data_IF_388564281200
#
_entry.id   IF_388564281200
#
_cell.length_a   1.000
_cell.length_b   1.000
_cell.length_c   1.000
_cell.angle_alpha   90.00
_cell.angle_beta   90.00
_cell.angle_gamma   90.00
#
_symmetry.space_group_name_H-M   'P 1'
#
loop_
_entity.id
_entity.type
_entity.pdbx_description
1 polymer ?
#
# COMPACT_ATOMS: atom_id res chain seq x y z
N UNK A 1 7.57 -3.67 39.88
CA UNK A 1 8.05 -4.15 38.09
C UNK A 1 6.76 -3.56 37.10
N UNK A 2 8.09 -2.86 36.22
CA UNK A 2 6.96 -1.55 35.58
C UNK A 2 7.24 -2.25 34.07
N UNK A 3 5.93 -2.70 33.54
CA UNK A 3 6.32 -3.12 31.99
C UNK A 3 5.79 -2.15 31.67
N UNK A 4 6.96 -1.26 30.82
CA UNK A 4 6.85 -0.52 29.49
C UNK A 4 5.80 -0.65 28.52
N UNK A 5 5.13 0.32 28.30
CA UNK A 5 4.21 0.43 26.77
C UNK A 5 4.82 0.68 25.81
N UNK A 6 4.78 -0.03 24.72
CA UNK A 6 5.45 0.57 23.13
C UNK A 6 4.73 1.62 22.74
N UNK A 7 5.57 2.88 22.62
CA UNK A 7 5.28 4.18 21.72
C UNK A 7 5.07 3.80 20.79
N UNK A 8 3.60 4.56 20.69
CA UNK A 8 3.29 4.51 18.79
C UNK A 8 4.30 5.76 18.16
N UNK A 9 4.57 5.58 17.60
CA UNK A 9 5.23 6.67 16.56
C UNK A 9 4.11 7.45 16.21
N UNK A 10 4.46 8.84 16.56
CA UNK A 10 3.14 10.06 15.99
C UNK A 10 3.67 10.22 14.38
N UNK A 11 3.17 9.83 13.43
CA UNK A 11 3.41 9.82 11.93
C UNK A 11 2.31 11.14 11.28
N UNK A 12 1.85 11.70 11.76
CA UNK A 12 0.94 12.89 11.10
C UNK A 12 1.68 14.33 11.82
N UNK A 13 3.15 14.21 10.82
CA UNK A 13 3.40 15.84 10.46
C UNK A 13 4.07 15.13 9.24
N UNK A 14 3.99 16.62 8.22
CA UNK A 14 4.17 16.78 7.16
C UNK A 14 4.13 16.14 5.74
N UNK A 15 3.02 16.59 5.52
CA UNK A 15 3.04 16.93 3.55
C UNK A 15 2.49 17.94 3.14
N UNK A 16 3.28 18.28 2.81
CA UNK A 16 3.03 20.19 2.42
C UNK A 16 1.84 20.30 1.37
N UNK A 17 1.11 21.42 1.04
CA UNK A 17 0.17 21.13 -0.16
C UNK A 17 1.08 21.29 -1.20
N UNK A 18 0.43 20.91 -2.42
CA UNK A 18 0.68 21.01 -3.70
C UNK A 18 -0.19 22.12 -4.31
N UNK A 19 0.45 22.89 -4.83
CA UNK A 19 -0.51 24.13 -5.69
C UNK A 19 -0.68 23.28 -7.03
N UNK A 20 -1.81 22.85 -7.64
CA UNK A 20 -1.54 22.57 -8.65
C UNK A 20 -2.91 23.86 -9.46
N UNK A 21 -2.85 25.35 -9.70
CA UNK A 21 -3.87 25.75 -10.65
C UNK A 21 -4.13 25.30 -12.15
N UNK A 22 -5.80 25.58 -12.13
CA UNK A 22 -5.91 25.28 -13.49
C UNK A 22 -5.03 25.55 -14.84
N UNK A 23 -4.84 24.87 -15.81
CA UNK A 23 -5.30 25.34 -17.33
C UNK A 23 -5.33 24.66 -18.20
N UNK A 24 -6.29 25.30 -19.25
CA UNK A 24 -6.83 24.57 -20.19
C UNK A 24 -6.32 24.38 -21.27
N UNK A 25 -6.03 23.51 -21.89
CA UNK A 25 -5.98 23.22 -23.24
C UNK A 25 -5.93 21.63 -23.68
N UNK A 26 -6.36 21.38 -25.05
CA UNK A 26 -6.84 22.28 -26.46
C UNK A 26 -7.82 21.25 -26.98
N UNK A 27 -8.65 21.77 -28.18
CA UNK A 27 -9.09 20.12 -28.64
C UNK A 27 -8.53 20.06 -30.35
N UNK A 28 -8.01 18.87 -30.39
CA UNK A 28 -7.80 18.79 -31.49
C UNK A 28 -7.95 17.15 -32.55
N UNK A 29 -8.73 16.76 -33.34
CA UNK A 29 -9.54 15.82 -33.67
C UNK A 29 -9.09 14.61 -33.77
N UNK A 30 -9.56 13.54 -33.31
CA UNK A 30 -9.43 11.75 -33.40
C UNK A 30 -8.88 11.57 -35.38
N UNK A 31 -7.88 11.22 -35.40
CA UNK A 31 -7.74 10.62 -36.74
C UNK A 31 -8.02 8.86 -36.50
N UNK A 32 -8.39 8.17 -37.02
CA UNK A 32 -8.78 6.79 -37.16
C UNK A 32 -7.94 5.77 -38.20
N UNK A 33 -7.29 4.82 -37.99
CA UNK A 33 -7.15 4.10 -38.34
C UNK A 33 -6.01 3.05 -37.45
N UNK A 34 -5.97 1.72 -38.32
CA UNK A 34 -7.09 0.27 -38.02
C UNK A 34 -6.46 -0.70 -37.29
N UNK A 35 -7.45 -1.39 -37.07
CA UNK A 35 -7.31 -2.83 -36.14
C UNK A 35 -6.41 -4.17 -37.40
N UNK A 36 -5.52 -4.71 -36.43
CA UNK A 36 -4.43 -5.85 -37.14
C UNK A 36 -5.31 -6.58 -36.59
N UNK A 37 -5.46 -7.84 -37.73
CA UNK A 37 -6.09 -8.81 -38.25
C UNK A 37 -5.45 -9.84 -37.35
N UNK A 38 -6.17 -10.78 -36.79
CA UNK A 38 -5.41 -11.94 -36.11
C UNK A 38 -5.21 -13.02 -37.09
N UNK A 39 -3.18 -13.43 -36.49
CA UNK A 39 -2.87 -14.33 -37.26
C UNK A 39 -2.48 -15.77 -36.66
N UNK A 40 -3.01 -16.65 -36.96
CA UNK A 40 -2.40 -17.97 -36.25
C UNK A 40 -1.32 -18.40 -34.99
N UNK A 41 -2.50 -19.17 -33.86
CA UNK A 41 -1.93 -19.86 -33.13
C UNK A 41 -0.25 -20.60 -33.72
N UNK A 42 0.02 -20.52 -32.43
CA UNK A 42 1.80 -20.95 -31.93
C UNK A 42 1.36 -22.21 -31.70
N UNK A 43 1.55 -23.43 -32.85
CA UNK A 43 1.93 -24.34 -32.65
C UNK A 43 3.39 -24.99 -31.89
N UNK A 44 3.65 -25.42 -30.55
CA UNK A 44 4.91 -25.82 -30.09
C UNK A 44 5.76 -26.49 -31.15
N UNK A 45 7.03 -25.98 -31.52
CA UNK A 45 8.02 -26.44 -32.08
C UNK A 45 8.66 -28.10 -31.21
N UNK A 46 8.58 -29.00 -31.96
CA UNK A 46 8.76 -30.16 -31.48
C UNK A 46 10.32 -29.77 -31.32
N UNK A 47 11.08 -30.06 -30.06
CA UNK A 47 12.73 -30.34 -30.17
C UNK A 47 13.37 -31.93 -30.71
N UNK A 48 13.60 -31.55 -31.94
CA UNK A 48 14.21 -32.63 -32.39
C UNK A 48 16.29 -32.71 -32.66
N UNK A 49 16.53 -32.92 -31.45
CA UNK A 49 18.03 -33.11 -31.49
C UNK A 49 18.22 -34.44 -29.99
N UNK A 50 18.16 -35.56 -30.48
CA UNK A 50 18.85 -36.02 -28.98
C UNK A 50 20.57 -35.86 -29.02
N UNK A 51 20.60 -35.35 -27.96
CA UNK A 51 22.10 -35.23 -27.16
C UNK A 51 22.33 -36.92 -27.32
N UNK A 52 23.20 -37.64 -28.08
CA UNK A 52 23.76 -38.73 -27.53
C UNK A 52 24.93 -38.95 -26.64
N UNK A 53 24.84 -39.43 -25.82
CA UNK A 53 25.75 -39.86 -24.98
C UNK A 53 26.54 -41.01 -25.55
N UNK A 54 27.99 -40.49 -25.80
CA UNK A 54 29.18 -41.20 -26.21
C UNK A 54 29.26 -41.98 -24.90
N UNK A 55 29.27 -43.42 -25.18
CA UNK A 55 30.23 -44.01 -23.63
C UNK A 55 31.29 -44.23 -24.14
N UNK A 56 32.17 -44.51 -23.09
CA UNK A 56 33.93 -44.10 -23.17
C UNK A 56 34.04 -45.98 -23.21
N UNK A 57 34.12 -46.55 -24.03
CA UNK A 57 34.67 -47.64 -24.74
C UNK A 57 36.52 -47.29 -24.76
N UNK A 58 37.21 -47.95 -23.63
CA UNK A 58 38.84 -47.59 -23.65
C UNK A 58 38.96 -48.89 -24.91
N UNK A 59 39.59 -48.67 -26.06
CA UNK A 59 40.91 -49.15 -26.77
C UNK A 59 41.51 -48.03 -27.52
N UNK A 60 42.63 -48.87 -27.62
CA UNK A 60 43.96 -48.32 -27.84
C UNK A 60 44.29 -48.31 -29.53
N UNK A 61 44.11 -47.71 -30.64
CA UNK A 61 44.84 -47.82 -31.54
C UNK A 61 44.54 -46.19 -32.76
N UNK A 62 45.89 -45.91 -32.80
CA UNK A 62 46.63 -44.74 -33.53
C UNK A 62 45.93 -44.20 -35.28
N UNK A 63 46.23 -43.35 -35.39
CA UNK A 63 45.90 -42.49 -36.63
C UNK A 63 44.76 -42.33 -36.72
N UNK A 64 45.53 -41.26 -37.52
CA UNK A 64 44.48 -40.08 -38.56
C UNK A 64 43.18 -39.01 -37.84
N UNK A 65 43.96 -37.66 -37.55
CA UNK A 65 43.21 -36.36 -37.32
C UNK A 65 42.12 -36.60 -38.48
N UNK A 66 40.78 -37.37 -38.42
CA UNK A 66 39.63 -36.64 -38.72
C UNK A 66 39.09 -35.27 -38.46
N UNK A 67 40.19 -34.19 -39.10
CA UNK A 67 39.19 -32.93 -39.64
C UNK A 67 37.97 -33.38 -39.78
N UNK A 68 36.85 -32.56 -39.16
CA UNK A 68 35.44 -33.14 -39.31
C UNK A 68 35.54 -31.95 -40.63
N UNK A 69 35.19 -32.57 -41.64
CA UNK A 69 34.72 -31.44 -42.84
C UNK A 69 33.43 -30.92 -42.47
N UNK A 70 33.85 -29.59 -42.27
CA UNK A 70 32.91 -28.20 -42.29
C UNK A 70 33.04 -27.42 -41.26
N UNK A 71 33.76 -27.80 -40.36
CA UNK A 71 33.73 -26.61 -39.05
C UNK A 71 35.06 -25.78 -39.19
N UNK A 72 35.27 -24.60 -38.96
CA UNK A 72 35.78 -23.28 -39.70
C UNK A 72 37.32 -24.06 -38.57
N UNK A 73 38.38 -23.44 -39.22
CA UNK A 73 39.63 -23.97 -38.06
C UNK A 73 39.71 -23.38 -36.81
N UNK A 74 39.53 -22.29 -36.98
CA UNK A 74 39.67 -21.20 -35.74
C UNK A 74 38.42 -21.83 -34.40
N UNK A 75 37.97 -22.93 -34.53
CA UNK A 75 36.85 -23.76 -33.96
C UNK A 75 37.94 -24.61 -33.08
N UNK A 76 38.83 -25.07 -33.64
CA UNK A 76 39.94 -25.78 -32.82
C UNK A 76 40.86 -24.87 -32.45
N UNK A 77 40.87 -23.97 -31.97
CA UNK A 77 41.95 -23.00 -31.60
C UNK A 77 41.14 -22.90 -29.96
N UNK A 78 41.74 -23.67 -29.46
CA UNK A 78 41.37 -23.32 -27.11
C UNK A 78 40.99 -22.12 -27.07
N UNK A 79 42.21 -21.10 -27.53
CA UNK A 79 42.30 -19.35 -27.37
C UNK A 79 41.30 -19.17 -27.95
N UNK A 80 40.45 -19.33 -29.07
CA UNK A 80 39.05 -18.66 -29.93
C UNK A 80 37.86 -19.01 -28.73
N UNK A 81 38.08 -20.76 -28.75
CA UNK A 81 36.99 -21.61 -27.52
C UNK A 81 36.89 -20.95 -26.40
N UNK A 82 38.30 -20.16 -25.67
CA UNK A 82 38.16 -19.64 -24.48
C UNK A 82 37.54 -18.17 -24.82
N UNK A 83 37.94 -17.21 -25.83
CA UNK A 83 36.92 -15.92 -25.83
C UNK A 83 35.82 -16.23 -26.16
N UNK A 84 35.25 -17.88 -26.79
CA UNK A 84 33.67 -17.56 -26.94
C UNK A 84 33.16 -17.86 -25.53
N UNK A 85 33.86 -18.45 -24.73
CA UNK A 85 33.10 -18.60 -23.39
C UNK A 85 32.98 -17.43 -22.82
N UNK A 86 34.20 -16.50 -22.67
CA UNK A 86 33.97 -14.93 -21.99
C UNK A 86 33.33 -14.25 -22.35
N UNK A 87 32.86 -14.08 -24.33
CA UNK A 87 31.79 -13.53 -24.30
C UNK A 87 30.75 -14.04 -23.89
N UNK A 88 29.98 -15.10 -23.93
CA UNK A 88 28.90 -15.63 -23.64
C UNK A 88 28.99 -14.94 -21.97
N UNK A 89 30.05 -15.24 -21.10
CA UNK A 89 29.62 -14.98 -19.62
C UNK A 89 29.47 -13.57 -19.32
N UNK A 90 30.51 -12.77 -20.60
CA UNK A 90 30.01 -11.52 -19.73
C UNK A 90 28.43 -10.52 -20.04
N UNK A 91 27.92 -11.48 -21.45
CA UNK A 91 26.72 -11.28 -21.65
C UNK A 91 25.64 -11.79 -20.76
N UNK A 92 25.72 -13.15 -20.04
CA UNK A 92 25.16 -13.13 -19.00
C UNK A 92 25.30 -12.52 -17.78
N UNK A 93 26.71 -11.77 -18.01
CA UNK A 93 26.71 -10.88 -16.35
C UNK A 93 25.82 -9.77 -16.71
N UNK A 94 25.86 -9.58 -17.86
CA UNK A 94 25.32 -8.00 -18.13
C UNK A 94 23.86 -8.11 -18.09
N UNK A 95 23.36 -9.29 -19.06
CA UNK A 95 21.85 -9.23 -18.65
C UNK A 95 21.19 -9.46 -17.29
N UNK A 96 22.21 -10.02 -16.29
CA UNK A 96 22.05 -10.03 -15.23
C UNK A 96 22.03 -8.94 -14.07
N UNK A 97 23.08 -8.11 -14.47
CA UNK A 97 23.05 -7.16 -13.95
C UNK A 97 22.36 -6.00 -14.24
N UNK A 98 21.04 -6.40 -15.68
CA UNK A 98 20.12 -4.86 -16.26
C UNK A 98 19.26 -5.54 -15.44
N UNK A 99 18.90 -7.13 -15.53
CA UNK A 99 17.87 -8.11 -14.47
C UNK A 99 17.43 -7.54 -13.20
N UNK A 100 18.72 -7.20 -12.72
CA UNK A 100 18.93 -6.63 -11.00
C UNK A 100 18.96 -4.94 -11.16
N UNK A 101 19.33 -4.45 -11.98
CA UNK A 101 18.71 -3.10 -11.97
C UNK A 101 17.51 -2.91 -11.84
N UNK A 102 16.80 -3.40 -13.01
CA UNK A 102 15.25 -3.61 -13.01
C UNK A 102 14.39 -4.02 -12.04
N UNK A 103 14.93 -4.90 -11.32
CA UNK A 103 14.22 -5.38 -9.74
C UNK A 103 14.39 -4.73 -8.77
N UNK A 104 15.62 -3.81 -8.83
CA UNK A 104 16.03 -2.75 -7.97
C UNK A 104 14.55 -1.46 -8.10
N UNK A 105 14.66 -0.89 -9.28
CA UNK A 105 13.93 -0.05 -9.47
C UNK A 105 12.39 -0.12 -9.07
N UNK A 106 12.30 -1.68 -9.69
CA UNK A 106 10.62 -2.38 -9.00
C UNK A 106 10.49 -2.47 -7.43
N UNK A 107 11.25 -3.20 -6.56
CA UNK A 107 11.47 -3.16 -5.83
C UNK A 107 11.76 -1.67 -4.55
N UNK A 108 12.77 -0.61 -4.95
CA UNK A 108 12.71 0.77 -4.31
C UNK A 108 10.90 1.37 -4.69
N UNK A 109 9.84 0.69 -5.83
CA UNK A 109 9.06 1.48 -5.67
C UNK A 109 7.53 0.67 -4.48
N UNK A 110 7.82 -0.74 -4.38
CA UNK A 110 7.38 -1.44 -3.77
C UNK A 110 7.78 -1.31 -1.65
N UNK A 111 8.16 -0.13 -1.61
CA UNK A 111 8.56 0.34 -0.42
C UNK A 111 7.18 0.10 0.98
N UNK A 112 6.03 0.25 0.42
CA UNK A 112 4.79 0.37 1.20
C UNK A 112 4.37 -1.17 1.38
N UNK A 113 4.32 -2.08 0.62
CA UNK A 113 4.24 -3.32 0.47
C UNK A 113 5.29 -4.25 1.48
N UNK A 114 6.77 -3.80 1.16
CA UNK A 114 7.61 -3.88 2.09
C UNK A 114 6.99 -3.48 3.90
N UNK A 115 7.02 -2.52 4.05
CA UNK A 115 6.36 -2.26 5.61
C UNK A 115 5.61 -2.93 5.78
N UNK A 116 4.56 -3.25 5.39
CA UNK A 116 3.32 -4.05 5.93
C UNK A 116 3.74 -5.39 6.13
N UNK A 117 4.52 -6.23 5.66
CA UNK A 117 5.54 -7.61 6.12
C UNK A 117 5.99 -7.27 7.81
N UNK A 118 6.09 -5.99 7.72
CA UNK A 118 6.97 -5.86 9.40
C UNK A 118 5.46 -5.94 10.32
N UNK A 119 4.46 -5.98 10.07
CA UNK A 119 3.44 -5.91 11.19
C UNK A 119 2.98 -7.48 11.06
N UNK A 120 2.36 -7.93 12.18
CA UNK A 120 1.61 -9.37 12.49
C UNK A 120 0.24 -9.08 11.44
N UNK A 121 0.57 -10.29 10.82
CA UNK A 121 0.21 -10.88 9.36
C UNK A 121 -1.58 -11.00 9.87
N UNK A 122 -1.83 -11.25 10.89
CA UNK A 122 -3.19 -11.82 11.32
C UNK A 122 -3.98 -10.22 11.38
N UNK A 123 -3.13 -9.24 11.58
CA UNK A 123 -4.08 -7.52 12.04
C UNK A 123 -4.41 -7.22 10.23
N UNK A 124 -2.89 -7.24 9.74
CA UNK A 124 -2.73 -6.87 8.06
C UNK A 124 -4.10 -7.57 7.28
N UNK A 125 -4.54 -8.93 7.87
CA UNK A 125 -5.39 -9.70 7.19
C UNK A 125 -6.76 -9.69 7.26
N UNK A 126 -6.93 -9.12 8.42
CA UNK A 126 -8.11 -8.59 9.02
C UNK A 126 -8.56 -7.20 8.35
N UNK A 127 -7.80 -6.01 8.45
CA UNK A 127 -7.18 -5.03 7.34
C UNK A 127 -7.53 -4.96 6.26
N UNK A 128 -7.34 -6.13 5.44
CA UNK A 128 -7.41 -6.36 4.02
C UNK A 128 -8.66 -6.10 4.11
N UNK A 129 -9.56 -7.65 4.76
CA UNK A 129 -10.91 -8.23 4.59
C UNK A 129 -11.77 -6.91 4.76
N UNK A 130 -11.60 -5.95 5.63
CA UNK A 130 -12.43 -4.83 5.82
C UNK A 130 -12.26 -3.75 4.98
N UNK A 131 -11.34 -3.43 4.36
CA UNK A 131 -11.45 -2.72 3.18
C UNK A 131 -11.70 -3.05 1.94
N UNK A 132 -11.59 -4.56 1.71
CA UNK A 132 -12.12 -5.50 0.44
C UNK A 132 -13.85 -5.04 0.84
N UNK A 133 -14.70 -5.30 1.70
CA UNK A 133 -15.58 -4.94 2.47
C UNK A 133 -16.51 -3.19 2.17
N UNK A 134 -15.40 -2.22 2.20
CA UNK A 134 -15.87 -1.17 2.05
C UNK A 134 -15.71 -1.33 0.53
N UNK A 135 -15.07 -1.74 -0.14
CA UNK A 135 -15.11 -1.41 -1.49
C UNK A 135 -16.40 -2.04 -2.19
N UNK A 136 -16.83 -3.52 -1.66
CA UNK A 136 -17.85 -4.34 -1.77
C UNK A 136 -19.54 -3.66 -1.79
N UNK A 137 -19.24 -2.90 -0.34
CA UNK A 137 -20.56 -2.31 -0.34
C UNK A 137 -20.46 -1.14 -0.96
N UNK A 138 -20.05 -0.43 -1.87
CA UNK A 138 -20.19 0.60 -2.99
C UNK A 138 -20.81 1.46 -2.24
N UNK A 139 -22.17 1.67 -2.38
CA UNK A 139 -23.15 3.23 -2.06
C UNK A 139 -23.31 3.14 -0.52
N UNK A 140 -23.81 2.26 0.19
CA UNK A 140 -23.95 1.78 1.52
C UNK A 140 -22.34 2.03 2.30
N UNK A 141 -20.92 2.30 1.66
CA UNK A 141 -19.85 2.26 2.15
C UNK A 141 -19.96 3.24 3.45
N UNK A 142 -19.62 4.52 3.29
CA UNK A 142 -20.25 5.34 4.26
C UNK A 142 -20.60 5.00 5.57
N UNK A 143 -21.56 4.29 5.74
CA UNK A 143 -22.47 3.76 6.56
C UNK A 143 -21.76 2.37 7.23
N UNK A 144 -21.46 1.49 6.25
CA UNK A 144 -20.11 0.95 6.78
C UNK A 144 -18.71 1.33 7.55
N UNK A 145 -18.31 2.23 6.85
CA UNK A 145 -17.04 3.24 7.59
C UNK A 145 -17.44 3.20 9.18
N UNK A 146 -18.92 4.18 8.93
CA UNK A 146 -19.07 4.56 10.58
C UNK A 146 -19.50 3.64 11.72
N UNK A 147 -20.02 2.23 11.45
CA UNK A 147 -20.10 1.17 12.16
C UNK A 147 -18.80 0.51 12.58
N UNK A 148 -17.93 0.44 11.28
CA UNK A 148 -16.16 -0.07 11.54
C UNK A 148 -15.63 1.14 12.59
N UNK A 149 -16.13 2.22 12.68
CA UNK A 149 -15.56 3.38 13.59
C UNK A 149 -15.86 2.79 15.15
N UNK A 150 -17.35 2.87 15.70
CA UNK A 150 -18.23 2.75 16.10
C UNK A 150 -17.42 1.18 16.90
N UNK A 151 -17.00 -0.03 16.53
CA UNK A 151 -16.59 -1.26 16.84
C UNK A 151 -15.36 -0.91 17.08
N UNK A 152 -14.39 -0.27 17.09
CA UNK A 152 -13.16 0.49 17.24
C UNK A 152 -12.23 -0.30 16.11
N UNK A 153 -12.97 -0.83 14.92
CA UNK A 153 -12.08 -1.56 13.70
C UNK A 153 -11.09 -0.70 12.99
N UNK A 154 -11.51 0.70 12.70
CA UNK A 154 -10.74 1.64 11.83
C UNK A 154 -9.77 1.98 12.47
N UNK A 155 -8.47 1.13 11.99
CA UNK A 155 -6.73 1.69 12.81
C UNK A 155 -6.15 2.02 11.41
N UNK A 156 -4.80 2.84 11.75
CA UNK A 156 -3.80 2.76 10.91
C UNK A 156 -3.38 2.41 9.65
N UNK A 157 -3.36 1.01 10.20
CA UNK A 157 -3.05 -0.29 9.55
C UNK A 157 -4.17 -0.55 8.36
N UNK A 158 -5.22 -0.19 8.54
CA UNK A 158 -6.66 0.00 6.93
C UNK A 158 -6.06 1.32 6.15
N UNK A 159 -6.02 2.47 6.80
CA UNK A 159 -5.03 3.25 5.92
C UNK A 159 -3.53 2.93 5.42
N UNK A 160 -2.87 2.45 6.05
CA UNK A 160 -1.90 1.60 5.16
C UNK A 160 -2.01 0.84 4.01
N UNK A 161 -3.12 -0.36 3.92
CA UNK A 161 -3.45 -1.12 3.27
C UNK A 161 -4.23 -0.48 2.09
N UNK A 162 -5.38 0.92 2.36
CA UNK A 162 -6.27 1.34 1.01
C UNK A 162 -5.03 2.34 0.51
N UNK A 163 -3.56 2.59 1.25
CA UNK A 163 -2.77 3.14 0.31
C UNK A 163 -2.32 2.54 -0.62
N UNK A 164 -1.45 0.88 -0.17
CA UNK A 164 -0.91 0.34 -0.56
C UNK A 164 -1.94 -0.12 -2.48
N UNK A 165 -2.95 -0.22 -1.75
CA UNK A 165 -4.16 -0.53 -3.05
C UNK A 165 -3.97 0.58 -4.02
N UNK A 166 -4.01 1.72 -3.11
CA UNK A 166 -3.96 3.62 -4.26
C UNK A 166 -2.32 3.54 -5.21
N UNK A 167 -1.08 2.76 -4.66
CA UNK A 167 0.38 2.89 -5.60
C UNK A 167 0.15 1.59 -5.95
N UNK A 168 -0.68 0.16 -6.10
CA UNK A 168 -1.04 -0.22 -7.09
C UNK A 168 -1.94 0.27 -8.29
N UNK A 169 -2.87 0.93 -8.04
CA UNK A 169 -4.06 1.45 -8.89
C UNK A 169 -3.08 2.29 -9.85
N UNK A 170 -2.22 3.21 -9.37
CA UNK A 170 -1.16 4.41 -9.54
C UNK A 170 -0.39 3.72 -10.77
N UNK A 171 0.00 2.58 -10.44
CA UNK A 171 1.53 2.00 -11.45
C UNK A 171 0.33 1.28 -13.05
N UNK A 172 -0.92 0.67 -12.18
CA UNK A 172 -1.75 0.11 -13.67
C UNK A 172 -2.58 0.80 -14.37
N UNK A 173 -2.22 2.67 -13.98
CA UNK A 173 -2.79 3.73 -14.53
C UNK A 173 -4.39 3.42 -14.48
N UNK A 174 -5.05 2.92 -13.63
CA UNK A 174 -6.42 2.76 -13.00
C UNK A 174 -6.93 4.13 -12.47
N UNK A 175 -7.13 5.52 -13.23
CA UNK A 175 -7.63 6.70 -13.07
C UNK A 175 -9.19 6.38 -12.21
N UNK A 176 -10.14 5.70 -12.54
CA UNK A 176 -11.36 5.68 -11.52
C UNK A 176 -11.01 4.59 -10.41
N UNK A 177 -10.17 3.44 -10.03
CA UNK A 177 -9.22 3.21 -8.78
C UNK A 177 -8.92 3.89 -7.94
N UNK A 178 -7.90 4.94 -8.83
CA UNK A 178 -7.42 5.94 -8.20
C UNK A 178 -7.72 7.13 -7.12
N UNK A 179 -9.55 7.29 -8.20
CA UNK A 179 -9.96 8.32 -7.31
C UNK A 179 -11.13 7.75 -6.28
N UNK A 180 -11.66 6.83 -6.24
CA UNK A 180 -12.39 6.04 -5.43
C UNK A 180 -11.29 5.78 -4.47
N UNK A 181 -10.44 4.99 -4.44
CA UNK A 181 -9.51 4.84 -3.17
C UNK A 181 -9.14 5.83 -2.89
N UNK A 182 -9.15 6.80 -3.53
CA UNK A 182 -8.48 8.31 -2.62
C UNK A 182 -9.81 8.89 -1.63
N UNK A 183 -10.50 9.16 -2.45
CA UNK A 183 -12.11 9.06 -1.39
C UNK A 183 -12.35 8.12 -0.39
N UNK A 184 -12.15 6.88 -0.57
CA UNK A 184 -12.35 5.86 0.58
C UNK A 184 -10.63 6.33 2.11
N UNK A 185 -9.84 6.43 1.38
CA UNK A 185 -9.24 6.45 2.09
C UNK A 185 -9.21 8.11 2.93
N UNK A 186 -10.21 9.11 2.66
CA UNK A 186 -9.89 10.76 3.29
C UNK A 186 -11.30 10.21 4.32
N UNK A 187 -12.25 9.45 3.56
CA UNK A 187 -13.10 9.28 5.10
C UNK A 187 -12.61 8.20 5.75
N UNK A 188 -12.02 7.49 5.58
CA UNK A 188 -11.56 6.44 6.74
C UNK A 188 -10.76 7.49 7.35
N UNK A 189 -9.63 7.95 7.56
CA UNK A 189 -8.76 9.26 7.89
C UNK A 189 -9.44 10.18 8.40
N UNK A 190 -10.54 10.61 8.20
CA UNK A 190 -11.39 11.68 9.13
C UNK A 190 -11.87 11.07 10.23
N UNK A 191 -12.82 9.70 9.90
CA UNK A 191 -13.55 8.92 11.18
C UNK A 191 -12.47 8.36 12.37
N UNK A 192 -11.26 7.75 11.26
CA UNK A 192 -10.01 7.87 12.89
C UNK A 192 -9.93 9.20 13.29
N UNK A 193 -9.84 10.10 12.88
CA UNK A 193 -9.82 11.45 13.61
C UNK A 193 -10.80 11.85 14.40
N UNK A 194 -12.15 11.83 13.76
CA UNK A 194 -13.11 12.15 14.64
C UNK A 194 -13.38 11.01 16.12
N UNK A 195 -12.79 10.25 16.02
CA UNK A 195 -12.90 8.70 17.46
C UNK A 195 -11.81 9.49 17.79
N UNK A 196 -10.39 9.77 17.58
CA UNK A 196 -9.30 10.16 18.45
C UNK A 196 -9.78 11.37 19.02
N UNK A 197 -10.04 12.68 18.46
CA UNK A 197 -10.79 13.80 19.29
C UNK A 197 -11.13 14.19 20.46
N UNK A 198 -10.30 15.35 20.68
CA UNK A 198 -10.41 15.91 22.37
C UNK A 198 -11.90 15.83 22.22
N UNK A 199 -12.58 15.44 23.78
CA UNK A 199 -13.89 15.45 24.14
C UNK A 199 -14.21 17.57 23.46
N UNK A 200 -13.12 18.36 24.28
CA UNK A 200 -13.66 19.48 23.68
C UNK A 200 -13.72 19.77 22.43
N UNK A 201 -12.92 19.47 21.50
CA UNK A 201 -12.94 19.01 19.98
C UNK A 201 -14.18 18.45 19.19
N UNK A 202 -14.79 17.33 20.13
CA UNK A 202 -16.28 16.54 19.87
C UNK A 202 -17.20 17.55 20.38
N UNK A 203 -17.06 18.42 21.29
CA UNK A 203 -18.29 19.24 21.13
C UNK A 203 -18.25 20.22 20.55
N UNK A 204 -16.97 20.69 20.10
CA UNK A 204 -17.12 21.93 18.92
C UNK A 204 -17.94 21.49 17.81
N UNK A 205 -17.67 20.65 17.68
CA UNK A 205 -17.97 20.12 16.05
C UNK A 205 -19.66 19.49 16.29
N UNK A 206 -20.33 19.01 17.40
CA UNK A 206 -21.67 18.79 17.49
C UNK A 206 -22.12 19.96 17.69
N UNK A 207 -21.60 20.81 18.24
CA UNK A 207 -22.52 22.73 18.46
C UNK A 207 -22.53 23.05 17.36
N UNK A 208 -21.13 22.96 16.17
CA UNK A 208 -21.68 23.70 14.75
C UNK A 208 -22.59 23.28 13.80
N UNK A 209 -22.74 21.56 14.19
CA UNK A 209 -23.82 21.00 13.42
C UNK A 209 -25.24 21.38 14.26
N UNK A 210 -25.46 21.91 15.78
CA UNK A 210 -26.52 21.86 15.87
C UNK A 210 -27.39 23.46 15.70
N UNK A 211 -27.01 24.23 15.14
CA UNK A 211 -27.38 25.20 14.21
C UNK A 211 -28.55 25.11 12.99
N UNK A 212 -29.89 24.82 13.98
CA UNK A 212 -30.80 24.79 12.52
C UNK A 212 -31.14 26.59 11.77
N UNK A 213 -30.10 27.49 11.36
CA UNK A 213 -30.83 28.63 11.28
C UNK A 213 -31.76 29.26 11.94
N UNK A 214 -32.74 29.00 12.76
CA UNK A 214 -34.24 29.14 13.23
C UNK A 214 -33.85 30.27 14.78
N UNK A 215 -34.15 29.58 15.47
CA UNK A 215 -34.52 29.62 16.79
C UNK A 215 -33.04 29.74 17.77
N UNK A 216 -32.31 30.98 17.78
CA UNK A 216 -31.13 31.21 18.35
C UNK A 216 -31.62 30.59 20.07
N UNK A 217 -32.57 31.26 20.86
CA UNK A 217 -32.51 30.47 21.98
C UNK A 217 -32.54 29.79 22.40
N UNK A 218 -33.15 28.41 21.62
CA UNK A 218 -33.39 27.15 21.86
C UNK A 218 -32.33 26.68 21.08
N UNK A 219 -31.34 26.73 20.36
CA UNK A 219 -30.21 26.67 19.96
C UNK A 219 -29.15 26.52 21.26
N UNK A 220 -29.25 28.14 22.07
CA UNK A 220 -28.28 28.34 23.21
C UNK A 220 -28.33 27.44 24.73
N UNK A 221 -29.89 27.00 24.55
CA UNK A 221 -30.31 25.91 25.32
C UNK A 221 -30.04 24.47 25.24
N UNK A 222 -29.66 24.02 23.74
CA UNK A 222 -29.43 22.76 23.47
C UNK A 222 -28.26 22.81 24.26
N UNK A 223 -27.15 24.06 23.28
CA UNK A 223 -26.05 24.22 23.57
C UNK A 223 -25.56 23.85 25.06
N UNK A 224 -26.14 24.75 25.84
CA UNK A 224 -25.72 24.83 27.35
C UNK A 224 -26.20 23.01 27.76
N UNK A 225 -26.75 22.38 27.39
CA UNK A 225 -27.32 21.23 27.99
C UNK A 225 -25.70 20.21 27.50
N UNK A 226 -25.48 20.40 26.03
CA UNK A 226 -24.33 19.49 25.66
C UNK A 226 -23.25 19.82 26.22
N UNK A 227 -22.60 21.18 26.93
CA UNK A 227 -21.78 21.45 27.27
C UNK A 227 -21.45 21.12 28.83
N UNK A 228 -22.75 20.87 29.10
CA UNK A 228 -22.62 20.45 31.06
C UNK A 228 -22.86 18.55 30.46
N UNK A 229 -23.23 18.47 29.83
CA UNK A 229 -22.68 16.72 29.16
C UNK A 229 -21.71 16.41 29.34
N UNK A 230 -21.39 16.99 28.45
CA UNK A 230 -19.37 16.46 28.15
C UNK A 230 -18.54 17.11 29.24
N UNK A 231 -19.00 17.90 29.73
CA UNK A 231 -18.22 18.98 31.05
C UNK A 231 -18.65 18.86 32.10
N UNK A 232 -18.87 17.89 32.75
CA UNK A 232 -20.31 18.15 34.02
C UNK A 232 -19.37 19.20 35.15
N UNK A 233 -20.07 20.03 35.71
CA UNK A 233 -19.28 20.96 36.92
C UNK A 233 -19.01 20.21 37.88
N UNK A 234 -17.53 20.62 37.80
CA UNK A 234 -16.37 19.90 39.06
C UNK A 234 -17.14 20.41 40.54
N UNK A 235 -17.84 20.07 41.27
CA UNK A 235 -18.04 20.31 42.60
C UNK A 235 -17.14 20.78 43.43
N UNK A 236 -17.07 22.21 43.72
CA UNK A 236 -15.44 22.91 44.29
C UNK A 236 -15.12 22.14 45.05
N UNK A 237 -15.84 21.05 46.08
CA UNK A 237 -15.24 20.37 46.95
C UNK A 237 -14.21 19.07 46.21
N UNK A 238 -14.27 18.77 44.81
CA UNK A 238 -13.82 17.86 44.26
C UNK A 238 -12.53 18.45 43.55
N UNK A 239 -12.87 19.66 43.21
CA UNK A 239 -11.11 20.27 42.58
C UNK A 239 -10.28 20.44 43.75
N UNK A 240 -10.43 21.28 44.92
CA UNK A 240 -10.00 20.87 46.04
C UNK A 240 -9.55 20.00 47.08
N UNK A 241 -10.30 18.72 47.28
CA UNK A 241 -9.51 17.83 48.00
C UNK A 241 -9.63 17.03 47.12
N UNK A 242 -8.20 15.83 47.33
CA UNK A 242 -7.98 14.53 46.50
C UNK A 242 -8.78 13.54 46.29
N UNK A 243 -8.80 12.64 45.41
CA UNK A 243 -9.86 11.92 45.60
C UNK A 243 -9.43 10.28 46.86
N UNK A 244 -10.56 10.31 47.99
CA UNK A 244 -10.68 9.80 49.32
C UNK A 244 -9.89 10.80 50.56
N UNK A 245 -10.31 12.04 50.03
CA UNK A 245 -10.84 12.87 51.65
C UNK A 245 -12.18 12.93 51.88
N UNK A 246 -12.10 12.03 53.22
CA UNK A 246 -13.34 11.65 53.96
C UNK A 246 -13.40 13.69 54.95
N UNK A 247 -14.45 13.98 54.69
CA UNK A 247 -14.80 15.48 56.00
C UNK A 247 -15.39 14.65 56.97
N UNK A 248 -15.84 13.18 57.26
CA UNK A 248 -16.71 12.63 58.22
C UNK A 248 -15.72 12.26 59.36
N UNK A 249 -14.21 11.81 59.60
CA UNK A 249 -13.16 11.84 60.03
C UNK A 249 -12.82 13.04 61.07
N UNK A 250 -13.55 14.17 61.32
CA UNK A 250 -12.91 15.01 62.20
C UNK A 250 -14.01 15.61 63.67
N UNK A 251 -14.46 14.57 64.28
CA UNK A 251 -14.95 14.84 65.57
C UNK A 251 -14.76 13.71 66.36
N UNK A 252 -13.53 13.15 67.20
CA UNK A 252 -13.42 12.83 68.61
C UNK A 252 -11.94 13.43 68.92
#
# INVERSE_FOLDING_TARGET
>A
MITAAPALPMFLRLCPASPFLLRPSLHVPSSRRPTPSRLSSFRPARPLFPISAVEKTNEAAAAGEGELEGMPPEFYDEEWQARQRERTKEWHAYRQKEEAEEERITNEYREIGMRLKAYPQEEVRKARILVSSFIRAGGDVEEEIEKAAERGELTELVLMVIWNRLDIARRDDERDAIRSLDLLYRRVETEILKSEATPAMRLLNDLLNLHDGGDNEKWLKKCRKRMLEVFPREDPFTVVFPAGFNMENKYI
#
